data_IF_981384126395
#
_entry.id   IF_981384126395
#
_cell.length_a   1.000
_cell.length_b   1.000
_cell.length_c   1.000
_cell.angle_alpha   90.00
_cell.angle_beta   90.00
_cell.angle_gamma   90.00
#
_symmetry.space_group_name_H-M   'P 1'
#
loop_
_entity.id
_entity.type
_entity.pdbx_description
1 polymer ?
#
# COMPACT_ATOMS: atom_id res chain seq x y z
N UNK A 1 4.60 7.26 -0.41
CA UNK A 1 5.19 7.10 0.86
C UNK A 1 5.82 8.55 1.36
N UNK A 2 6.95 8.64 0.97
CA UNK A 2 8.22 9.40 1.34
C UNK A 2 7.84 11.00 1.76
N UNK A 3 6.12 11.44 0.85
CA UNK A 3 5.92 12.77 0.75
C UNK A 3 4.83 12.82 1.88
N UNK A 4 4.63 11.76 3.65
CA UNK A 4 3.90 11.50 4.22
C UNK A 4 4.96 11.77 5.39
N UNK A 5 5.02 13.16 6.39
CA UNK A 5 5.96 13.24 7.88
C UNK A 5 5.45 12.07 8.15
N UNK A 6 6.59 11.54 8.76
CA UNK A 6 6.69 10.42 10.21
C UNK A 6 6.12 9.23 10.06
N UNK A 7 5.83 9.02 8.41
CA UNK A 7 5.46 7.75 7.78
C UNK A 7 6.36 6.83 7.63
N UNK A 8 7.17 5.79 7.97
CA UNK A 8 7.70 4.85 7.50
C UNK A 8 7.36 3.63 6.89
N UNK A 9 8.36 3.10 5.74
CA UNK A 9 7.77 1.61 5.09
C UNK A 9 9.05 0.92 4.93
N UNK A 10 8.68 -0.30 4.95
CA UNK A 10 9.38 -1.57 4.27
C UNK A 10 9.15 -2.08 3.44
N UNK A 11 9.73 -2.16 2.03
CA UNK A 11 9.46 -3.32 0.56
C UNK A 11 9.34 -4.53 1.42
N UNK A 12 7.91 -5.54 1.63
CA UNK A 12 7.71 -7.28 1.55
C UNK A 12 8.01 -8.11 0.28
N UNK A 13 7.58 -7.25 -1.11
CA UNK A 13 7.59 -8.26 -1.95
C UNK A 13 7.93 -6.85 -3.27
N UNK A 14 8.30 -7.37 -4.91
CA UNK A 14 7.77 -6.41 -5.55
C UNK A 14 6.88 -5.72 -5.77
N UNK A 15 5.40 -6.48 -5.30
CA UNK A 15 4.35 -5.09 -5.11
C UNK A 15 3.65 -4.97 -4.12
N UNK A 16 4.62 -5.74 -2.68
CA UNK A 16 3.61 -5.57 -1.19
C UNK A 16 4.47 -5.04 -0.54
N UNK A 17 3.84 -3.58 0.44
CA UNK A 17 4.60 -2.71 1.34
C UNK A 17 4.04 -2.68 2.33
N UNK A 18 4.88 -2.56 3.61
CA UNK A 18 4.35 -2.03 4.80
C UNK A 18 4.48 -0.83 5.62
N UNK A 19 3.60 0.06 6.02
CA UNK A 19 3.81 1.20 6.01
C UNK A 19 3.42 1.38 7.85
N UNK A 20 4.08 2.43 8.46
CA UNK A 20 3.67 2.82 9.82
C UNK A 20 3.56 4.24 9.93
N UNK A 21 2.22 4.46 10.34
CA UNK A 21 2.55 6.22 10.27
C UNK A 21 1.92 6.82 11.70
N UNK A 22 3.44 7.62 12.66
CA UNK A 22 3.50 7.73 13.98
C UNK A 22 3.05 9.29 14.25
N UNK A 23 1.74 9.17 15.09
CA UNK A 23 1.14 10.60 15.28
C UNK A 23 2.38 11.94 15.77
N UNK A 24 2.11 12.81 14.87
CA UNK A 24 2.43 14.28 15.38
C UNK A 24 2.05 14.44 16.29
N UNK A 25 2.52 14.79 17.85
CA UNK A 25 1.83 15.67 19.02
C UNK A 25 0.87 14.84 19.67
N UNK A 26 1.63 15.19 21.25
CA UNK A 26 0.94 14.80 22.38
C UNK A 26 1.55 13.75 23.31
N UNK A 27 1.48 13.37 24.26
CA UNK A 27 2.51 12.65 25.39
C UNK A 27 2.03 11.10 24.62
N UNK A 28 3.07 10.09 24.53
CA UNK A 28 3.27 9.37 23.44
C UNK A 28 2.67 8.07 24.02
N UNK A 29 2.08 7.85 24.79
CA UNK A 29 1.48 6.03 25.43
C UNK A 29 0.02 6.35 24.78
N UNK A 30 -0.82 7.38 24.66
CA UNK A 30 -2.63 6.64 24.14
C UNK A 30 -2.34 6.84 22.37
N UNK A 31 -1.76 7.41 21.93
CA UNK A 31 -1.47 7.66 20.29
C UNK A 31 -1.01 6.13 19.58
N UNK A 32 -1.36 5.45 19.29
CA UNK A 32 -1.12 4.21 18.86
C UNK A 32 -0.78 4.65 17.21
N UNK A 33 0.12 3.67 16.24
CA UNK A 33 0.48 4.18 15.16
C UNK A 33 -0.30 3.45 14.23
N UNK A 34 -0.46 3.56 13.69
CA UNK A 34 -1.51 3.74 12.34
C UNK A 34 -0.51 2.32 11.46
N UNK A 35 -0.78 1.07 11.78
CA UNK A 35 0.01 -0.03 10.37
C UNK A 35 -0.94 -0.02 9.93
N UNK A 36 0.08 -0.44 8.22
CA UNK A 36 -0.83 -0.95 7.49
C UNK A 36 -0.06 -2.21 6.44
N UNK A 37 -0.88 -2.66 5.52
CA UNK A 37 -0.01 -3.00 4.49
C UNK A 37 -0.69 -2.73 2.94
N UNK A 38 -0.21 -2.21 1.97
CA UNK A 38 -0.35 -1.78 0.89
C UNK A 38 0.15 -3.09 -0.54
N UNK A 39 -1.16 -3.62 -1.10
CA UNK A 39 -0.61 -4.80 -1.94
C UNK A 39 -0.65 -3.79 -3.11
N UNK A 40 -0.50 -4.82 -4.24
CA UNK A 40 -0.70 -4.26 -5.97
C UNK A 40 -0.95 -5.44 -6.45
N UNK A 41 -2.13 -6.04 -7.22
CA UNK A 41 -2.46 -7.24 -7.83
C UNK A 41 -3.00 -6.46 -9.45
N UNK A 42 -2.41 -6.94 -10.41
CA UNK A 42 -2.88 -6.96 -11.59
C UNK A 42 -3.97 -8.16 -11.69
N UNK A 43 -5.36 -7.68 -12.64
CA UNK A 43 -6.30 -7.97 -12.65
C UNK A 43 -6.15 -8.83 -13.82
N UNK A 44 -5.13 -9.07 -14.59
CA UNK A 44 -5.25 -9.62 -15.71
C UNK A 44 -5.16 -11.27 -15.08
N UNK A 45 -6.37 -12.29 -15.32
CA UNK A 45 -5.81 -13.34 -15.10
C UNK A 45 -4.96 -13.87 -16.16
N UNK A 46 -5.42 -15.53 -16.46
CA UNK A 46 -3.84 -16.25 -17.09
C UNK A 46 -4.12 -15.72 -18.60
N UNK A 47 -3.74 -14.65 -19.43
CA UNK A 47 -4.22 -14.52 -20.70
C UNK A 47 -2.68 -14.87 -21.36
N UNK A 48 -3.33 -15.67 -22.54
CA UNK A 48 -2.75 -16.54 -23.40
C UNK A 48 -1.50 -15.77 -24.24
N UNK A 49 -0.58 -15.63 -24.07
CA UNK A 49 0.67 -15.44 -24.27
C UNK A 49 1.11 -14.05 -25.49
N UNK A 50 1.78 -13.58 -25.90
CA UNK A 50 1.67 -11.72 -26.25
C UNK A 50 1.15 -12.06 -27.90
N UNK A 51 0.23 -11.01 -28.41
CA UNK A 51 0.16 -10.60 -29.66
C UNK A 51 0.72 -9.84 -29.90
N UNK A 52 1.23 -9.73 -31.07
CA UNK A 52 2.78 -9.52 -31.64
C UNK A 52 2.29 -8.12 -32.14
N UNK A 53 1.42 -7.44 -31.46
CA UNK A 53 0.72 -6.48 -32.31
C UNK A 53 0.82 -4.91 -31.29
N UNK A 54 1.79 -3.82 -31.16
CA UNK A 54 2.07 -2.88 -30.27
C UNK A 54 1.13 -2.45 -29.83
N UNK A 55 -0.29 -2.46 -29.59
CA UNK A 55 -1.31 -2.14 -28.39
C UNK A 55 -1.59 -2.41 -27.31
N UNK A 56 -0.14 -2.17 -26.27
CA UNK A 56 -0.08 -2.56 -24.93
C UNK A 56 -1.42 -1.76 -24.11
N UNK A 57 -2.43 -2.45 -24.26
CA UNK A 57 -3.12 -2.19 -23.70
C UNK A 57 -2.42 -2.58 -22.12
N UNK A 58 -2.47 -1.21 -21.11
CA UNK A 58 -2.01 -2.13 -19.70
C UNK A 58 -3.01 -2.03 -18.90
N UNK A 59 -2.94 -3.26 -18.32
CA UNK A 59 -3.54 -4.12 -17.60
C UNK A 59 -4.11 -3.62 -16.16
N UNK A 60 -5.33 -3.44 -15.95
CA UNK A 60 -5.86 -3.12 -15.12
C UNK A 60 -5.10 -3.54 -13.49
N UNK A 61 -4.67 -2.73 -13.17
CA UNK A 61 -4.14 -3.04 -11.27
C UNK A 61 -5.32 -2.40 -9.96
N UNK A 62 -4.97 -2.87 -9.05
CA UNK A 62 -5.44 -2.99 -8.20
C UNK A 62 -4.59 -2.52 -7.13
N UNK A 63 -5.09 -1.57 -5.79
CA UNK A 63 -4.20 -1.25 -5.08
C UNK A 63 -4.81 -1.60 -3.60
N UNK A 64 -4.60 -2.27 -2.74
CA UNK A 64 -5.66 -3.35 -1.77
C UNK A 64 -4.53 -2.54 -0.81
N UNK A 65 -5.18 -1.63 0.53
CA UNK A 65 -5.14 -0.92 1.83
C UNK A 65 -5.84 -1.78 2.95
N UNK A 66 -4.61 -2.77 3.48
CA UNK A 66 -5.14 -3.11 4.81
C UNK A 66 -4.74 -2.91 5.96
N UNK A 67 -5.69 -2.41 6.75
CA UNK A 67 -5.33 -1.80 8.24
C UNK A 67 -5.06 -3.23 8.86
N UNK A 68 -3.62 -2.93 9.64
CA UNK A 68 -2.99 -4.22 10.86
C UNK A 68 -3.62 -3.72 11.87
N UNK A 69 -3.21 -2.43 11.87
CA UNK A 69 -3.48 -2.01 13.63
C UNK A 69 -3.86 -0.23 14.09
N UNK A 70 -4.12 0.26 14.28
CA UNK A 70 -4.53 1.42 14.94
C UNK A 70 -5.47 2.01 14.68
N UNK A 71 -5.85 3.51 14.66
CA UNK A 71 -6.86 4.19 14.52
C UNK A 71 -7.24 4.12 13.57
N UNK A 72 -8.57 3.63 12.92
CA UNK A 72 -9.43 3.58 11.45
C UNK A 72 -9.72 4.76 11.04
N UNK A 73 -9.97 5.67 11.81
CA UNK A 73 -10.01 7.15 11.13
C UNK A 73 -9.13 7.76 10.73
N UNK A 74 -7.89 7.39 11.10
CA UNK A 74 -6.41 7.96 10.41
C UNK A 74 -5.95 7.26 9.89
N UNK A 75 -6.20 6.06 9.43
CA UNK A 75 -6.01 5.13 8.27
C UNK A 75 -6.32 5.54 6.95
N UNK A 76 -8.34 6.03 6.97
CA UNK A 76 -8.87 6.86 5.65
C UNK A 76 -7.94 8.17 5.55
#
# INVERSE_FOLDING_TARGET
>A
FLSIPSLSHSVLSQTSFRAEYKASGGPSVFQKPVRFQVDISSSEGPEPSPRRDGSGSGGIYSVTFTLISGPSRRFK
#
